data_IF_858457705108
#
_entry.id   IF_858457705108
#
_cell.length_a   1.000
_cell.length_b   1.000
_cell.length_c   1.000
_cell.angle_alpha   90.00
_cell.angle_beta   90.00
_cell.angle_gamma   90.00
#
_symmetry.space_group_name_H-M   'P 1'
#
loop_
_entity.id
_entity.type
_entity.pdbx_description
1 polymer ?
#
# COMPACT_ATOMS: atom_id res chain seq x y z
N UNK A 1 8.23 -28.13 -10.29
CA UNK A 1 7.94 -26.57 -10.34
C UNK A 1 6.74 -25.70 -9.76
N UNK A 2 6.62 -25.28 -8.83
CA UNK A 2 5.16 -24.61 -8.13
C UNK A 2 5.44 -23.18 -8.96
N UNK A 3 4.36 -22.77 -9.34
CA UNK A 3 4.40 -21.34 -9.63
C UNK A 3 3.94 -20.50 -8.74
N UNK A 4 4.81 -19.19 -8.21
CA UNK A 4 4.94 -18.97 -7.68
C UNK A 4 3.90 -17.57 -8.11
N UNK A 5 2.38 -18.04 -7.34
CA UNK A 5 1.51 -17.05 -7.29
C UNK A 5 1.93 -15.71 -7.39
N UNK A 6 1.92 -14.96 -8.64
CA UNK A 6 2.47 -13.93 -8.74
C UNK A 6 1.99 -12.51 -8.26
N UNK A 7 0.66 -13.16 -7.73
CA UNK A 7 -0.56 -11.73 -7.04
C UNK A 7 -0.43 -12.07 -5.22
N UNK A 8 0.72 -12.57 -4.46
CA UNK A 8 0.68 -13.05 -3.22
C UNK A 8 1.71 -11.64 -2.84
N UNK A 9 1.04 -11.31 -1.90
CA UNK A 9 1.75 -9.97 -1.78
C UNK A 9 3.07 -10.66 -0.50
N UNK A 10 3.83 -9.71 -0.57
CA UNK A 10 5.63 -10.50 0.36
C UNK A 10 5.23 -10.11 1.67
N UNK A 11 4.00 -9.86 2.46
CA UNK A 11 3.84 -10.25 3.86
C UNK A 11 3.53 -11.88 3.76
N UNK A 12 3.01 -12.16 2.48
CA UNK A 12 2.32 -13.67 2.75
C UNK A 12 0.52 -13.50 2.50
N UNK A 13 0.22 -12.50 2.32
CA UNK A 13 -1.58 -12.51 1.84
C UNK A 13 -1.33 -13.29 0.89
N UNK A 14 -2.72 -14.10 0.58
CA UNK A 14 -3.43 -14.54 -0.64
C UNK A 14 -3.45 -13.41 -2.07
N UNK A 15 -3.58 -11.91 -1.48
CA UNK A 15 -3.84 -11.33 -2.69
C UNK A 15 -2.98 -10.20 -2.36
N UNK A 16 -2.62 -9.25 -3.18
CA UNK A 16 -2.25 -7.92 -3.23
C UNK A 16 -3.21 -7.12 -4.07
N UNK A 17 -3.96 -6.78 -3.12
CA UNK A 17 -4.73 -5.59 -3.31
C UNK A 17 -4.66 -4.19 -3.06
N UNK A 18 -4.89 -2.90 -3.30
CA UNK A 18 -4.47 -2.06 -2.92
C UNK A 18 -4.87 -1.71 -1.86
N UNK A 19 -6.56 -2.02 -1.13
CA UNK A 19 -7.01 -2.11 -0.16
C UNK A 19 -6.09 -2.30 0.98
N UNK A 20 -5.52 -3.77 0.43
CA UNK A 20 -4.51 -4.39 1.59
C UNK A 20 -3.47 -3.50 2.00
N UNK A 21 -2.35 -3.78 0.80
CA UNK A 21 -1.28 -2.58 0.67
C UNK A 21 -1.29 -1.30 1.27
N UNK A 22 -2.50 -0.28 0.99
CA UNK A 22 -2.42 0.80 1.82
C UNK A 22 -3.03 0.66 3.00
N UNK A 23 -3.27 -0.32 3.77
CA UNK A 23 -3.93 0.09 4.79
C UNK A 23 -3.72 -1.24 5.68
N UNK A 24 -3.67 -2.55 5.55
CA UNK A 24 -3.78 -3.97 5.76
C UNK A 24 -2.06 -4.31 6.17
N UNK A 25 -1.55 -4.24 4.66
CA UNK A 25 -0.14 -5.06 5.22
C UNK A 25 0.89 -4.60 5.72
N UNK A 26 1.27 -5.88 7.32
CA UNK A 26 1.74 -5.79 8.02
C UNK A 26 3.77 -5.18 7.55
N UNK A 27 3.94 -5.78 6.81
CA UNK A 27 5.23 -5.60 6.36
C UNK A 27 5.32 -4.18 5.52
N UNK A 28 4.35 -3.30 5.30
CA UNK A 28 4.69 -2.05 4.89
C UNK A 28 4.05 -0.60 6.05
N UNK A 29 4.15 -1.15 7.11
CA UNK A 29 3.43 -0.51 8.40
C UNK A 29 3.70 0.93 8.88
N UNK A 30 5.24 0.27 9.08
CA UNK A 30 6.17 1.64 9.08
C UNK A 30 6.59 2.63 7.99
N UNK A 31 6.57 2.18 6.82
CA UNK A 31 6.63 2.95 5.88
C UNK A 31 5.23 3.56 5.70
N UNK A 32 3.95 3.21 6.41
CA UNK A 32 2.74 3.67 5.76
C UNK A 32 2.88 4.75 7.24
N UNK A 33 3.45 4.47 8.00
CA UNK A 33 3.35 5.53 9.02
C UNK A 33 3.83 6.74 8.90
N UNK A 34 5.31 6.51 8.15
CA UNK A 34 6.29 7.89 7.86
C UNK A 34 5.58 8.59 6.98
N UNK A 35 4.48 8.07 5.51
CA UNK A 35 3.84 8.81 4.86
C UNK A 35 2.07 9.68 5.47
N UNK A 36 1.80 8.89 6.34
CA UNK A 36 0.13 9.38 6.78
C UNK A 36 0.57 8.93 8.13
N UNK A 37 1.05 9.68 9.04
CA UNK A 37 0.92 9.86 10.79
C UNK A 37 0.04 10.13 11.19
N UNK A 38 -0.59 10.63 10.52
CA UNK A 38 -2.15 10.68 11.17
C UNK A 38 -2.73 9.23 10.44
N UNK A 39 -3.95 8.85 11.06
CA UNK A 39 -4.78 8.34 11.02
C UNK A 39 -5.70 8.88 9.48
N UNK A 40 -5.48 7.98 8.57
CA UNK A 40 -5.94 8.20 6.87
C UNK A 40 -6.87 7.62 6.28
N UNK A 41 -7.80 7.36 5.85
CA UNK A 41 -8.88 6.41 5.54
C UNK A 41 -8.30 5.71 4.09
N UNK A 42 -8.65 4.86 3.84
CA UNK A 42 -8.83 4.22 2.47
C UNK A 42 -9.27 5.30 1.36
N UNK A 43 -10.49 5.81 1.35
CA UNK A 43 -11.15 6.76 0.54
C UNK A 43 -10.26 7.92 0.05
N UNK A 44 -9.65 8.47 1.46
CA UNK A 44 -8.84 9.41 1.04
C UNK A 44 -7.35 9.52 0.45
N UNK A 45 -7.07 8.18 0.39
CA UNK A 45 -5.62 7.34 0.13
C UNK A 45 -5.68 7.85 -1.50
N UNK A 46 -7.40 7.28 -1.86
CA UNK A 46 -7.28 6.83 -3.39
C UNK A 46 -8.16 8.01 -4.10
N UNK A 47 -8.80 8.67 -3.39
CA UNK A 47 -9.65 9.84 -4.10
C UNK A 47 -9.96 11.02 -3.05
N UNK A 48 -9.16 11.38 -2.23
CA UNK A 48 -8.59 12.60 -1.54
C UNK A 48 -8.53 13.67 -2.37
N UNK A 49 -7.88 14.86 -1.65
CA UNK A 49 -7.29 15.52 -1.97
C UNK A 49 -5.78 15.64 -3.15
N UNK A 50 -5.49 16.41 -4.10
CA UNK A 50 -4.13 16.22 -4.69
C UNK A 50 -2.99 16.20 -3.51
N UNK A 51 -2.70 16.17 -2.41
CA UNK A 51 -1.70 16.16 -1.68
C UNK A 51 -2.00 14.75 -0.80
N UNK A 52 -3.17 14.24 -0.86
CA UNK A 52 -3.12 12.86 -0.15
C UNK A 52 -3.02 11.91 -1.78
N UNK A 53 -3.27 12.20 -2.84
CA UNK A 53 -2.77 11.19 -3.81
C UNK A 53 -1.52 11.13 -4.02
N UNK A 54 -0.70 12.48 -3.56
CA UNK A 54 0.85 13.09 -3.91
C UNK A 54 1.47 11.76 -2.68
N UNK A 55 0.68 11.88 -1.52
CA UNK A 55 1.35 10.91 -0.57
C UNK A 55 0.73 9.39 -0.96
N UNK A 56 0.05 8.93 -1.14
CA UNK A 56 -0.12 7.40 -2.13
C UNK A 56 0.79 7.79 -2.65
N UNK A 57 1.27 8.45 -3.99
CA UNK A 57 2.35 8.01 -4.85
C UNK A 57 3.54 8.03 -4.35
N UNK A 58 4.32 8.71 -3.34
CA UNK A 58 5.13 8.79 -2.88
C UNK A 58 5.38 7.54 -1.88
N UNK A 59 3.96 7.08 -1.42
CA UNK A 59 3.76 5.84 -0.80
C UNK A 59 4.56 4.48 -1.67
N UNK A 60 3.74 4.52 -2.96
CA UNK A 60 3.77 3.14 -3.67
C UNK A 60 5.57 3.46 -4.40
N UNK A 61 6.08 4.19 -4.62
CA UNK A 61 7.24 4.95 -4.80
C UNK A 61 8.13 4.42 -4.37
N UNK A 62 7.89 4.81 -2.95
CA UNK A 62 9.08 4.10 -1.55
C UNK A 62 8.95 2.89 -1.52
N UNK A 63 7.69 1.92 -1.41
CA UNK A 63 7.69 0.33 -1.64
C UNK A 63 8.01 -0.34 -2.59
N UNK A 64 8.05 0.61 -3.62
CA UNK A 64 8.52 -0.10 -4.67
C UNK A 64 6.85 -0.88 -5.46
N UNK A 65 6.10 -0.65 -4.79
CA UNK A 65 4.65 -1.39 -4.96
C UNK A 65 4.10 -0.21 -6.76
N UNK A 66 4.85 -1.01 -7.53
CA UNK A 66 4.18 -1.03 -8.61
C UNK A 66 2.90 -1.31 -9.25
N UNK A 67 1.74 -0.81 -9.62
CA UNK A 67 0.69 -1.01 -9.98
C UNK A 67 0.63 -1.75 -12.00
#
# INVERSE_FOLDING_TARGET
MGLRDSAACTCGAPKQSPEHILQDCPSLSSERLEIWPTETTLQDKLWGTGEDLKRTALFMTHTGVVA
#
